data_IF_728707372806
#
_entry.id   IF_728707372806
#
_cell.length_a   1.000
_cell.length_b   1.000
_cell.length_c   1.000
_cell.angle_alpha   90.00
_cell.angle_beta   90.00
_cell.angle_gamma   90.00
#
_symmetry.space_group_name_H-M   'P 1'
#
loop_
_entity.id
_entity.type
_entity.pdbx_description
1 polymer ?
#
# COMPACT_ATOMS: atom_id res chain seq x y z
N UNK A 1 36.19 -68.23 -21.57
CA UNK A 1 36.25 -67.72 -20.94
C UNK A 1 35.66 -66.39 -21.34
N UNK A 2 34.74 -65.87 -21.26
CA UNK A 2 34.22 -64.44 -21.90
C UNK A 2 33.40 -64.01 -20.57
N UNK A 3 34.14 -62.84 -20.24
CA UNK A 3 33.66 -61.74 -19.25
C UNK A 3 32.98 -61.10 -19.65
N UNK A 4 31.22 -60.88 -18.57
CA UNK A 4 30.32 -60.25 -19.22
C UNK A 4 30.73 -58.63 -18.46
N UNK A 5 30.74 -57.77 -19.32
CA UNK A 5 30.81 -56.43 -18.69
C UNK A 5 28.98 -55.87 -18.21
N UNK A 6 29.00 -55.97 -16.80
CA UNK A 6 28.07 -54.82 -16.32
C UNK A 6 27.99 -53.56 -16.35
N UNK A 7 27.55 -52.89 -17.50
CA UNK A 7 27.65 -51.50 -17.54
C UNK A 7 26.28 -50.65 -16.09
N UNK A 8 26.84 -50.36 -15.14
CA UNK A 8 26.13 -49.36 -14.14
C UNK A 8 25.86 -48.24 -14.75
N UNK A 9 24.39 -47.97 -14.77
CA UNK A 9 24.18 -46.84 -15.78
C UNK A 9 23.63 -45.96 -14.41
N UNK A 10 24.62 -45.01 -14.08
CA UNK A 10 24.58 -43.95 -12.95
C UNK A 10 23.33 -43.13 -13.48
N UNK A 11 22.22 -43.09 -13.32
CA UNK A 11 21.07 -42.11 -13.34
C UNK A 11 21.64 -41.07 -12.01
N UNK A 12 21.90 -39.97 -12.36
CA UNK A 12 21.52 -39.04 -11.27
C UNK A 12 20.53 -37.97 -11.79
N UNK A 13 19.87 -38.12 -10.83
CA UNK A 13 18.44 -37.73 -10.15
C UNK A 13 18.43 -36.42 -10.11
N UNK A 14 18.92 -35.48 -10.90
CA UNK A 14 19.53 -34.06 -10.81
C UNK A 14 18.06 -33.77 -9.97
N UNK A 15 17.31 -33.78 -9.06
CA UNK A 15 16.18 -33.01 -8.07
C UNK A 15 16.37 -31.36 -8.29
N UNK A 16 15.75 -31.51 -9.41
CA UNK A 16 15.46 -29.37 -10.04
C UNK A 16 14.38 -29.09 -8.77
N UNK A 17 14.94 -28.70 -7.88
CA UNK A 17 14.15 -27.94 -6.66
C UNK A 17 13.54 -26.86 -7.47
N UNK A 18 12.56 -26.61 -8.15
CA UNK A 18 11.99 -25.63 -8.59
C UNK A 18 11.73 -24.28 -7.35
N UNK A 19 12.92 -23.46 -7.03
CA UNK A 19 12.57 -22.59 -6.64
C UNK A 19 11.77 -22.13 -7.30
N UNK A 20 10.83 -21.40 -6.82
CA UNK A 20 9.46 -20.77 -7.61
C UNK A 20 10.70 -19.35 -6.90
N UNK A 21 11.31 -18.40 -7.57
CA UNK A 21 11.94 -17.26 -7.36
C UNK A 21 10.72 -15.76 -8.14
N UNK A 22 9.51 -15.98 -6.69
CA UNK A 22 8.86 -15.27 -7.10
C UNK A 22 9.08 -13.84 -6.97
N UNK A 23 8.34 -13.01 -8.17
CA UNK A 23 9.11 -11.64 -8.49
C UNK A 23 8.70 -10.87 -6.94
N UNK A 24 9.68 -10.34 -6.06
CA UNK A 24 9.37 -9.92 -4.80
C UNK A 24 8.90 -8.32 -5.38
N UNK A 25 7.28 -7.84 -5.23
CA UNK A 25 6.72 -6.82 -5.19
C UNK A 25 7.63 -5.34 -4.12
N UNK A 26 8.49 -4.59 -4.95
CA UNK A 26 8.84 -3.45 -3.64
C UNK A 26 7.63 -2.66 -3.08
N UNK A 27 7.79 -2.40 -2.29
CA UNK A 27 6.98 -1.00 -1.24
C UNK A 27 7.58 -0.04 -0.73
N UNK A 28 7.75 0.95 -0.86
CA UNK A 28 7.81 2.01 0.15
C UNK A 28 7.09 3.11 0.22
N UNK A 29 7.21 3.86 1.21
CA UNK A 29 6.41 5.24 1.63
C UNK A 29 6.54 5.30 3.28
N UNK A 30 6.34 6.76 3.83
CA UNK A 30 6.34 7.47 4.48
C UNK A 30 4.79 7.27 5.50
N UNK A 31 4.87 7.02 7.16
CA UNK A 31 4.12 7.56 8.09
C UNK A 31 3.62 8.62 7.79
N UNK A 32 2.44 8.42 7.16
CA UNK A 32 1.87 10.14 6.36
C UNK A 32 0.32 10.41 7.25
N UNK A 33 0.23 11.29 7.70
CA UNK A 33 -1.43 11.47 7.90
C UNK A 33 -1.87 12.93 7.38
N UNK A 34 -3.12 12.39 6.73
CA UNK A 34 -3.11 13.25 5.84
C UNK A 34 -5.05 13.63 5.97
N UNK A 35 -5.11 14.82 6.67
CA UNK A 35 -6.64 15.61 7.29
C UNK A 35 -7.44 15.93 6.94
N UNK A 36 -8.21 16.37 6.30
CA UNK A 36 -9.45 17.54 6.56
C UNK A 36 -9.97 17.98 8.08
N UNK A 37 -9.67 19.28 8.46
CA UNK A 37 -10.01 19.39 9.48
C UNK A 37 -11.59 20.16 9.41
N UNK A 38 -12.53 18.69 9.99
CA UNK A 38 -13.69 19.33 9.69
C UNK A 38 -14.29 20.55 10.67
N UNK A 39 -13.62 20.94 11.39
CA UNK A 39 -14.16 22.05 12.33
C UNK A 39 -13.76 24.06 11.60
N UNK A 40 -12.77 23.73 10.88
CA UNK A 40 -12.86 24.67 9.70
C UNK A 40 -11.64 25.97 10.73
N UNK A 41 -11.27 24.88 12.10
CA UNK A 41 -10.61 25.88 13.11
C UNK A 41 -9.46 25.89 12.70
N UNK A 42 -9.14 25.03 12.05
CA UNK A 42 -7.71 25.32 11.31
C UNK A 42 -7.21 25.37 10.07
N UNK A 43 -6.32 25.91 9.62
CA UNK A 43 -6.18 26.10 8.14
C UNK A 43 -5.42 25.25 8.20
N UNK A 44 -5.91 24.37 6.81
CA UNK A 44 -4.98 23.62 5.67
C UNK A 44 -5.24 21.66 5.85
N UNK A 45 -5.39 21.80 4.68
CA UNK A 45 -5.14 19.87 4.76
C UNK A 45 -3.62 19.91 4.78
N UNK A 46 -3.36 19.23 5.66
CA UNK A 46 -2.17 18.90 6.44
C UNK A 46 -1.69 18.06 6.38
N UNK A 47 -0.74 17.54 4.95
CA UNK A 47 0.34 16.45 5.37
C UNK A 47 0.78 16.75 6.30
N UNK A 48 0.74 15.57 7.35
CA UNK A 48 2.04 15.32 8.32
C UNK A 48 3.01 14.24 8.18
N UNK A 49 4.36 14.18 9.03
CA UNK A 49 4.81 13.34 8.91
C UNK A 49 4.92 12.39 9.97
N UNK A 50 4.37 11.58 10.29
CA UNK A 50 4.57 11.28 11.91
C UNK A 50 5.46 10.21 12.15
N UNK A 51 5.89 10.49 13.50
CA UNK A 51 7.33 9.87 13.78
C UNK A 51 7.72 8.62 13.52
N UNK A 52 9.29 8.42 13.01
CA UNK A 52 9.69 7.24 12.31
C UNK A 52 9.79 6.04 13.26
N UNK A 53 9.66 6.63 14.86
CA UNK A 53 9.00 6.07 16.13
C UNK A 53 7.69 4.74 16.11
N UNK A 54 7.47 4.88 15.08
CA UNK A 54 6.21 4.96 14.96
C UNK A 54 5.99 3.34 14.09
N UNK A 55 5.37 2.43 14.79
CA UNK A 55 5.05 1.22 14.52
C UNK A 55 4.10 1.10 13.08
N UNK A 56 4.25 0.72 12.21
CA UNK A 56 3.47 -0.22 10.82
C UNK A 56 2.88 -1.40 11.05
N UNK A 57 1.78 -1.96 11.08
CA UNK A 57 1.17 -3.04 10.77
C UNK A 57 0.72 -3.34 9.52
N UNK A 58 1.07 -4.04 8.93
CA UNK A 58 1.37 -4.76 7.29
C UNK A 58 -0.14 -5.66 7.29
N UNK A 59 -0.70 -5.81 6.85
CA UNK A 59 -1.82 -6.62 6.57
C UNK A 59 -2.27 -6.79 5.10
N UNK A 60 -1.96 -8.73 5.27
CA UNK A 60 -2.55 -9.25 3.51
C UNK A 60 -3.47 -9.30 3.23
N UNK A 61 -4.33 -8.53 2.32
CA UNK A 61 -5.50 -8.37 1.57
C UNK A 61 -5.95 -9.38 1.29
N UNK A 62 -5.17 -10.18 0.76
CA UNK A 62 -5.07 -11.67 -0.16
C UNK A 62 -5.17 -13.06 0.61
N UNK A 63 -6.32 -13.49 1.40
CA UNK A 63 -5.89 -14.44 2.08
C UNK A 63 -5.48 -16.20 1.19
N UNK A 64 -5.38 -15.29 -0.09
CA UNK A 64 -4.85 -16.95 -0.53
C UNK A 64 -3.67 -17.21 -0.99
N UNK A 65 -2.89 -16.01 -0.68
CA UNK A 65 -1.27 -16.39 -0.83
C UNK A 65 -0.58 -16.51 0.37
N UNK A 66 0.17 -16.80 0.87
CA UNK A 66 0.72 -16.82 2.43
C UNK A 66 1.59 -15.31 2.49
N UNK A 67 1.07 -14.62 3.27
CA UNK A 67 1.78 -13.28 3.79
C UNK A 67 3.56 -14.11 3.35
N UNK A 68 4.23 -13.22 2.89
CA UNK A 68 5.90 -13.44 2.70
C UNK A 68 6.40 -12.08 2.74
N UNK A 69 6.73 -11.31 4.00
CA UNK A 69 7.38 -10.22 3.78
C UNK A 69 8.51 -10.01 3.95
N UNK A 70 9.68 -9.39 3.55
CA UNK A 70 10.97 -9.24 3.69
C UNK A 70 11.67 -7.84 3.69
N UNK A 71 12.34 -6.89 4.79
CA UNK A 71 12.70 -6.01 4.43
C UNK A 71 13.71 -5.48 3.37
N UNK A 72 13.85 -4.13 2.69
CA UNK A 72 14.53 -4.18 1.72
C UNK A 72 16.03 -3.70 1.74
N UNK A 73 16.54 -4.37 2.98
CA UNK A 73 17.98 -3.91 3.25
C UNK A 73 18.42 -3.54 4.81
N UNK A 74 19.67 -3.53 4.69
CA UNK A 74 20.56 -3.72 6.38
C UNK A 74 20.63 -2.33 6.92
N UNK A 75 20.46 -1.25 5.88
CA UNK A 75 20.76 0.07 6.49
C UNK A 75 19.65 1.37 6.70
N UNK A 76 18.46 0.72 7.37
CA UNK A 76 17.65 1.31 7.99
C UNK A 76 16.35 1.26 7.71
N UNK A 77 15.67 0.20 7.27
CA UNK A 77 14.38 -0.17 7.23
C UNK A 77 13.52 -1.36 7.68
N UNK A 78 14.25 -1.99 8.46
CA UNK A 78 14.73 -2.98 8.87
C UNK A 78 14.95 -3.48 10.37
N UNK A 79 14.03 -2.54 11.71
CA UNK A 79 14.37 -2.87 12.36
C UNK A 79 13.21 -3.65 12.72
N UNK A 80 12.91 -4.94 12.65
CA UNK A 80 12.09 -6.26 12.77
C UNK A 80 11.23 -6.05 12.18
N UNK A 81 11.14 -6.72 10.82
CA UNK A 81 10.21 -7.91 10.68
C UNK A 81 9.26 -8.24 11.19
N UNK A 82 8.83 -8.22 11.97
CA UNK A 82 7.76 -9.62 13.04
C UNK A 82 6.69 -9.47 12.71
N UNK A 83 6.71 -10.91 11.55
CA UNK A 83 5.75 -11.29 11.15
C UNK A 83 4.73 -12.55 11.99
N UNK A 84 3.63 -12.25 11.96
CA UNK A 84 2.61 -13.22 12.50
C UNK A 84 1.34 -13.34 11.74
N UNK A 85 1.34 -14.64 11.36
CA UNK A 85 0.41 -15.39 10.39
C UNK A 85 0.21 -14.04 9.06
N UNK A 86 -0.89 -13.54 8.68
CA UNK A 86 -1.37 -12.22 7.93
C UNK A 86 -1.43 -11.24 8.17
N UNK A 87 -0.11 -10.56 9.38
CA UNK A 87 0.40 -9.49 9.81
C UNK A 87 1.76 -9.22 10.00
N UNK A 88 2.54 -8.19 9.70
CA UNK A 88 3.71 -8.28 10.00
C UNK A 88 3.67 -7.02 10.82
N UNK A 89 4.72 -6.77 11.31
CA UNK A 89 4.62 -5.21 11.93
C UNK A 89 6.59 -4.91 11.66
N UNK A 90 6.86 -3.35 11.57
CA UNK A 90 7.51 -3.09 11.20
C UNK A 90 7.70 -1.48 11.39
N UNK A 91 8.91 -1.01 11.51
CA UNK A 91 9.42 0.58 11.48
C UNK A 91 9.81 1.29 10.78
N UNK A 92 9.47 2.32 10.36
CA UNK A 92 10.37 2.99 9.66
C UNK A 92 11.91 3.43 10.05
N UNK A 93 12.66 3.65 8.83
CA UNK A 93 14.02 4.36 8.83
C UNK A 93 14.15 5.80 9.72
N UNK A 94 14.86 5.70 10.66
CA UNK A 94 15.34 6.87 11.99
C UNK A 94 16.39 7.59 10.64
N UNK A 95 16.72 7.35 9.79
CA UNK A 95 17.70 8.38 8.59
C UNK A 95 16.71 8.88 7.64
N UNK A 96 16.21 8.03 6.92
CA UNK A 96 15.18 8.72 5.79
C UNK A 96 13.72 8.47 5.89
N UNK A 97 13.11 8.01 7.13
CA UNK A 97 11.90 8.33 7.58
C UNK A 97 11.29 7.23 6.46
N UNK A 98 11.55 6.16 5.71
CA UNK A 98 10.78 5.39 5.16
C UNK A 98 10.91 4.46 6.01
N UNK A 99 9.40 3.35 5.46
CA UNK A 99 9.68 1.88 5.30
C UNK A 99 9.67 1.36 4.07
N UNK A 100 10.47 0.21 3.91
CA UNK A 100 10.49 -0.62 2.35
C UNK A 100 10.43 -1.78 2.77
N UNK A 101 9.50 -2.43 1.99
CA UNK A 101 9.36 -3.77 2.51
C UNK A 101 9.51 -4.69 1.15
N UNK A 102 9.51 -5.78 0.64
CA UNK A 102 9.42 -6.71 -0.62
C UNK A 102 8.11 -7.56 0.12
N UNK A 103 7.07 -8.06 -0.82
CA UNK A 103 6.12 -8.83 -0.46
C UNK A 103 5.88 -9.57 -1.94
N UNK A 104 5.04 -10.87 -1.63
CA UNK A 104 4.56 -11.83 -2.93
C UNK A 104 3.30 -11.31 -3.48
N UNK A 105 2.41 -10.27 -3.11
CA UNK A 105 1.13 -9.40 -3.57
C UNK A 105 1.62 -8.23 -3.64
N UNK A 106 0.60 -7.68 -4.67
CA UNK A 106 0.89 -6.28 -5.11
C UNK A 106 0.15 -5.35 -4.19
N UNK A 107 -0.49 -5.96 -3.37
CA UNK A 107 -1.50 -4.71 -2.91
C UNK A 107 -1.22 -5.40 -1.18
N UNK A 108 -0.96 -4.32 -0.23
CA UNK A 108 -1.21 -4.49 1.31
C UNK A 108 -1.53 -3.52 1.67
N UNK A 109 -2.19 -3.89 2.72
CA UNK A 109 -2.73 -2.77 3.68
C UNK A 109 -1.72 -2.50 5.29
N UNK A 110 -1.11 -1.08 4.87
CA UNK A 110 -0.36 -0.68 5.95
C UNK A 110 -0.76 0.43 6.54
N UNK A 111 -1.00 -0.34 8.09
CA UNK A 111 -1.97 1.03 9.28
C UNK A 111 -0.51 1.42 10.59
N UNK A 112 -0.98 2.37 11.35
CA UNK A 112 -0.14 2.96 11.95
C UNK A 112 -0.63 4.03 12.94
N UNK A 113 -0.22 3.92 14.13
CA UNK A 113 -1.07 4.88 15.30
C UNK A 113 -0.62 6.29 14.51
N UNK A 114 -1.77 7.17 14.00
CA UNK A 114 -1.46 8.28 14.12
C UNK A 114 -1.92 9.13 15.38
N UNK A 115 -2.15 10.68 15.47
CA UNK A 115 -1.92 11.49 16.71
C UNK A 115 -2.82 10.95 17.51
N UNK A 116 -3.14 11.94 18.63
CA UNK A 116 -4.49 11.81 20.01
C UNK A 116 -5.50 12.26 19.11
N UNK A 117 -5.77 12.58 18.25
CA UNK A 117 -6.68 13.39 17.40
C UNK A 117 -7.95 12.49 16.24
N UNK A 118 -6.31 11.92 15.73
CA UNK A 118 -7.07 11.13 14.60
C UNK A 118 -6.88 9.36 14.28
N UNK A 119 -6.55 9.12 15.79
CA UNK A 119 -6.32 7.68 15.97
C UNK A 119 -5.72 6.91 14.96
N UNK A 120 -6.10 5.21 14.68
CA UNK A 120 -5.32 4.42 13.85
C UNK A 120 -5.71 5.19 12.36
N UNK A 121 -4.65 5.09 11.33
CA UNK A 121 -4.59 5.46 10.30
C UNK A 121 -4.25 4.66 9.20
N UNK A 122 -5.04 4.11 8.08
CA UNK A 122 -4.64 2.86 7.67
C UNK A 122 -4.76 2.88 6.09
N UNK A 123 -4.34 3.07 5.41
CA UNK A 123 -3.80 2.79 3.63
C UNK A 123 -3.64 1.45 3.15
N UNK A 124 -4.36 1.70 2.08
CA UNK A 124 -4.21 0.15 0.85
C UNK A 124 -2.91 0.65 0.16
N UNK A 125 -1.66 -0.17 0.54
CA UNK A 125 -0.57 0.30 -0.09
C UNK A 125 -0.15 -0.65 -1.64
N UNK A 126 0.49 0.32 -2.29
CA UNK A 126 0.52 -0.44 -3.68
C UNK A 126 2.08 -0.44 -3.40
N UNK A 127 2.21 -2.18 -4.64
CA UNK A 127 3.66 -2.42 -4.90
C UNK A 127 4.09 -1.08 -5.93
N UNK A 128 5.48 -0.47 -6.17
CA UNK A 128 6.14 0.41 -6.62
C UNK A 128 5.81 0.11 -8.55
N UNK A 129 5.03 0.90 -8.96
CA UNK A 129 4.41 0.67 -9.79
C UNK A 129 5.45 0.76 -11.26
N UNK A 130 5.87 0.12 -12.71
CA UNK A 130 6.26 0.14 -13.40
C UNK A 130 7.21 1.40 -13.83
N UNK A 131 5.40 2.21 -14.25
CA UNK A 131 4.95 3.58 -14.98
C UNK A 131 4.69 4.44 -13.85
N UNK A 132 5.47 5.49 -13.20
CA UNK A 132 5.79 6.29 -12.30
C UNK A 132 4.25 7.53 -12.77
N UNK A 133 3.87 7.81 -11.59
CA UNK A 133 2.88 9.27 -12.14
C UNK A 133 1.46 9.20 -12.83
N UNK A 134 0.87 8.59 -12.66
CA UNK A 134 -0.53 8.03 -12.73
C UNK A 134 -0.85 6.43 -12.30
N UNK A 135 -2.14 6.84 -11.31
CA UNK A 135 -2.44 5.71 -10.49
C UNK A 135 -4.01 5.71 -10.69
N UNK A 136 -4.69 4.35 -11.12
CA UNK A 136 -6.13 3.92 -10.88
C UNK A 136 -6.30 3.98 -9.59
N UNK A 137 -7.30 4.66 -8.93
CA UNK A 137 -8.46 4.68 -7.75
C UNK A 137 -8.68 2.80 -7.04
N UNK A 138 -9.02 1.85 -8.39
CA UNK A 138 -9.17 0.55 -8.44
C UNK A 138 -7.90 -0.35 -8.06
N UNK A 139 -6.72 0.14 -8.28
CA UNK A 139 -5.06 -0.80 -7.87
C UNK A 139 -5.54 -0.16 -6.23
N UNK A 140 -5.94 0.82 -5.86
CA UNK A 140 -5.93 0.97 -4.29
C UNK A 140 -7.36 -0.25 -3.81
N UNK A 141 -7.56 -1.05 -4.52
CA UNK A 141 -9.37 -1.26 -4.00
C UNK A 141 -10.41 -0.68 -4.10
N UNK A 142 -10.78 -0.02 -4.69
CA UNK A 142 -12.06 0.68 -5.10
C UNK A 142 -12.67 -0.38 -5.97
N UNK A 143 -14.04 -0.31 -5.62
CA UNK A 143 -15.01 -1.08 -6.23
C UNK A 143 -15.65 -0.20 -7.33
N UNK A 144 -16.21 0.66 -7.06
CA UNK A 144 -17.09 1.73 -8.31
C UNK A 144 -18.37 0.79 -8.08
N UNK A 145 -18.93 0.06 -7.67
CA UNK A 145 -20.39 -0.39 -7.91
C UNK A 145 -21.72 0.29 -7.27
N UNK A 146 -21.18 2.14 -6.70
CA UNK A 146 -22.62 2.63 -6.19
C UNK A 146 -23.07 2.34 -4.93
N UNK A 147 -22.26 1.12 -4.21
CA UNK A 147 -22.99 1.19 -2.92
C UNK A 147 -21.42 0.06 -1.68
N UNK A 148 -20.69 -0.39 -2.17
CA UNK A 148 -19.56 -0.09 -1.60
C UNK A 148 -18.70 1.04 -1.41
N UNK A 149 -18.25 1.21 0.34
CA UNK A 149 -17.67 2.74 0.29
C UNK A 149 -16.02 2.35 -0.03
N UNK A 150 -15.52 3.29 -1.24
CA UNK A 150 -14.66 3.84 -1.69
C UNK A 150 -13.70 4.51 -1.19
N UNK A 151 -13.93 4.73 0.24
CA UNK A 151 -12.91 5.73 0.98
C UNK A 151 -11.85 5.49 1.31
N UNK A 152 -11.59 4.23 1.87
CA UNK A 152 -10.20 3.76 2.10
C UNK A 152 -9.21 3.85 0.93
N UNK A 153 -9.87 3.50 -0.14
CA UNK A 153 -9.23 3.74 -1.76
C UNK A 153 -8.60 4.53 -2.34
N UNK A 154 -9.44 5.96 -1.98
CA UNK A 154 -9.51 7.52 -2.22
C UNK A 154 -8.18 7.81 -1.56
N UNK A 155 -8.32 7.43 0.01
CA UNK A 155 -7.29 7.85 0.88
C UNK A 155 -5.93 7.79 0.80
N UNK A 156 -6.01 6.33 0.27
CA UNK A 156 -4.64 5.30 0.20
C UNK A 156 -4.07 5.81 -1.15
N UNK A 157 -4.60 5.73 -2.53
CA UNK A 157 -4.30 6.92 -3.62
C UNK A 157 -3.93 8.37 -3.33
N UNK A 158 -4.14 9.06 -2.27
CA UNK A 158 -3.82 10.37 -2.02
C UNK A 158 -2.55 10.37 -1.39
N UNK A 159 -2.39 9.69 -0.16
CA UNK A 159 -1.62 9.64 0.62
C UNK A 159 -0.47 8.58 -0.21
N UNK A 160 -0.88 7.89 -1.44
CA UNK A 160 0.34 6.99 -2.25
C UNK A 160 1.16 8.41 -3.41
N UNK A 161 0.18 8.94 -3.76
CA UNK A 161 0.87 10.02 -4.89
C UNK A 161 1.26 10.80 -4.02
N UNK A 162 1.01 11.70 -2.60
CA UNK A 162 2.00 12.50 -1.96
C UNK A 162 2.96 12.14 -1.83
N UNK A 163 3.46 10.38 -1.48
CA UNK A 163 4.43 10.41 -0.93
C UNK A 163 5.85 10.78 -1.60
N UNK A 164 5.15 10.53 -3.26
CA UNK A 164 5.97 10.16 -4.41
C UNK A 164 6.08 11.76 -5.31
N UNK A 165 5.70 12.83 -4.58
CA UNK A 165 5.67 14.40 -4.47
C UNK A 165 4.73 14.49 -5.99
N UNK A 166 3.62 13.92 -6.15
CA UNK A 166 3.14 13.90 -6.84
C UNK A 166 2.52 12.92 -7.49
N UNK A 167 1.04 13.36 -8.97
CA UNK A 167 0.96 12.73 -10.05
C UNK A 167 -0.49 12.66 -10.05
N UNK A 168 -1.21 11.50 -11.18
CA UNK A 168 -2.36 11.52 -11.64
C UNK A 168 -3.49 10.46 -10.83
N UNK A 169 -4.33 10.63 -10.75
CA UNK A 169 -5.41 10.12 -9.69
C UNK A 169 -6.50 9.61 -11.11
N UNK A 170 -6.38 8.66 -11.33
CA UNK A 170 -7.24 8.25 -12.24
C UNK A 170 -8.32 7.86 -11.92
N UNK A 171 -9.55 8.39 -11.96
CA UNK A 171 -11.12 7.77 -11.87
C UNK A 171 -11.51 7.40 -12.88
N UNK A 172 -11.67 5.48 -13.15
CA UNK A 172 -12.60 5.02 -14.40
C UNK A 172 -13.93 5.42 -14.13
N UNK A 173 -14.24 4.49 -15.46
CA UNK A 173 -16.26 4.29 -14.83
C UNK A 173 -16.29 3.51 -13.98
N UNK A 174 -17.39 3.82 -13.04
CA UNK A 174 -18.05 3.44 -12.09
C UNK A 174 -18.34 4.64 -10.81
N UNK A 175 -19.60 3.79 -10.22
CA UNK A 175 -20.22 4.64 -9.49
C UNK A 175 -19.31 4.77 -7.66
N UNK A 176 -18.67 5.74 -7.34
CA UNK A 176 -17.53 5.26 -6.29
C UNK A 176 -18.72 6.38 -5.02
N UNK A 177 -18.78 5.41 -3.85
CA UNK A 177 -19.28 6.23 -2.57
C UNK A 177 -18.05 6.14 -1.94
N UNK A 178 -17.96 7.86 -1.84
CA UNK A 178 -16.85 8.35 -0.46
C UNK A 178 -18.01 8.64 0.99
N UNK A 179 -17.71 8.22 1.89
CA UNK A 179 -18.61 8.43 3.23
C UNK A 179 -17.92 9.99 3.86
N UNK A 180 -16.64 9.76 3.93
CA UNK A 180 -16.03 10.81 4.72
C UNK A 180 -15.15 11.48 3.87
N UNK A 181 -14.98 13.21 4.02
CA UNK A 181 -13.43 13.86 3.42
C UNK A 181 -12.23 13.53 3.41
N UNK A 182 -12.33 13.44 2.01
CA UNK A 182 -10.35 13.09 1.80
C UNK A 182 -9.95 14.42 1.56
N UNK A 183 -8.65 14.23 2.07
CA UNK A 183 -8.07 15.44 2.03
C UNK A 183 -7.00 15.34 0.28
N UNK A 184 -6.98 16.66 -0.33
CA UNK A 184 -6.10 16.53 -1.36
C UNK A 184 -4.67 17.46 -0.99
N UNK A 185 -3.72 16.50 -0.72
CA UNK A 185 -2.51 17.43 -0.90
C UNK A 185 -1.93 18.35 -2.65
N UNK A 186 -1.57 18.89 -2.69
CA UNK A 186 -0.44 19.58 -3.54
C UNK A 186 0.27 18.67 -4.64
N UNK A 187 0.07 19.19 -5.52
CA UNK A 187 0.82 18.07 -6.97
C UNK A 187 -0.15 16.96 -7.35
N UNK A 188 -1.30 16.83 -6.81
CA UNK A 188 -2.44 15.83 -7.01
C UNK A 188 -3.18 15.95 -8.45
N UNK A 189 -3.16 15.81 -9.19
CA UNK A 189 -4.09 15.94 -10.43
C UNK A 189 -5.92 14.92 -10.41
N UNK A 190 -6.46 14.67 -10.39
CA UNK A 190 -8.02 14.29 -10.74
C UNK A 190 -8.01 13.94 -11.82
N UNK A 191 -8.23 13.31 -12.45
CA UNK A 191 -8.96 13.18 -13.50
C UNK A 191 -9.88 11.81 -13.52
N UNK A 192 -11.26 12.33 -14.24
CA UNK A 192 -12.28 11.32 -14.36
C UNK A 192 -12.32 10.99 -15.86
N UNK A 193 -13.07 9.59 -15.87
CA UNK A 193 -13.26 9.09 -17.26
C UNK A 193 -14.70 9.54 -17.76
N UNK A 194 -15.38 9.59 -17.06
CA UNK A 194 -16.75 10.10 -17.37
C UNK A 194 -17.26 11.41 -16.21
N UNK A 195 -17.88 11.69 -16.13
CA UNK A 195 -18.59 13.43 -15.96
C UNK A 195 -18.96 13.24 -14.47
N UNK A 196 -18.27 13.84 -13.54
CA UNK A 196 -18.39 13.55 -12.03
C UNK A 196 -19.24 13.89 -11.61
N UNK A 197 -20.19 12.88 -10.85
CA UNK A 197 -21.46 13.17 -10.31
C UNK A 197 -21.19 13.19 -8.85
N UNK A 198 -20.92 14.57 -8.48
CA UNK A 198 -21.07 14.28 -6.83
C UNK A 198 -22.55 14.59 -6.46
N UNK A 199 -22.79 13.58 -5.62
CA UNK A 199 -23.80 14.36 -4.72
C UNK A 199 -22.90 14.45 -3.05
N UNK A 200 -21.95 15.09 -2.69
CA UNK A 200 -21.94 15.70 -1.88
C UNK A 200 -22.84 16.27 -1.27
N UNK A 201 -22.97 16.10 0.24
CA UNK A 201 -24.48 16.53 1.34
C UNK A 201 -23.70 18.29 1.13
N UNK A 202 -24.40 19.05 0.83
CA UNK A 202 -24.22 20.40 0.84
C UNK A 202 -24.16 21.50 2.47
N UNK A 203 -24.60 20.23 3.22
CA UNK A 203 -25.37 20.61 4.77
C UNK A 203 -24.26 20.27 5.90
N UNK A 204 -23.05 20.30 5.70
CA UNK A 204 -22.69 20.37 6.91
C UNK A 204 -21.58 21.98 7.62
N UNK A 205 -22.81 22.75 7.60
CA UNK A 205 -22.47 24.40 8.06
C UNK A 205 -22.76 24.12 9.48
N UNK A 206 -21.67 23.27 10.62
CA UNK A 206 -22.37 23.39 12.32
C UNK A 206 -22.23 24.88 12.39
N UNK A 207 -23.73 25.14 13.21
CA UNK A 207 -23.66 27.04 13.45
C UNK A 207 -23.06 27.23 14.63
#
# INVERSE_FOLDING_TARGET
>A
MLKNYRITLLVTFILLSAFSTFAQNKFEGYNLFLNVPETQTQTTCALRYVPPTTDITITDLNTATPMKISGCGSNDATARVTQTGATAVMRASANDYKWCFSGEDKLYRVSFKGDRLAGQITYNWLATPATPGIYNVKEFGAVGDGTTDDTIAFKSAMAYIASRNGGTLQIPEGDFVVTSPVALPSGIIIQGISGIKSIAPTNNVVG
#
